data_IF_511230641298
#
_entry.id   IF_511230641298
#
_cell.length_a   1.000
_cell.length_b   1.000
_cell.length_c   1.000
_cell.angle_alpha   90.00
_cell.angle_beta   90.00
_cell.angle_gamma   90.00
#
_symmetry.space_group_name_H-M   'P 1'
#
loop_
_entity.id
_entity.type
_entity.pdbx_description
1 polymer ?
#
# COMPACT_ATOMS: atom_id res chain seq x y z
N UNK A 1 -44.39 8.23 22.32
CA UNK A 1 -43.91 7.13 23.76
C UNK A 1 -44.47 8.09 24.97
N UNK A 2 -45.72 8.15 25.57
CA UNK A 2 -45.91 8.56 26.95
C UNK A 2 -44.32 9.12 27.83
N UNK A 3 -44.40 10.29 28.27
CA UNK A 3 -43.44 10.84 29.42
C UNK A 3 -43.07 9.75 30.22
N UNK A 4 -44.09 9.10 30.67
CA UNK A 4 -43.54 8.14 31.71
C UNK A 4 -43.46 6.45 31.12
N UNK A 5 -43.71 5.81 30.19
CA UNK A 5 -42.77 5.11 29.48
C UNK A 5 -41.38 4.89 29.23
N UNK A 6 -41.02 6.89 29.14
CA UNK A 6 -39.81 6.60 29.00
C UNK A 6 -39.00 6.80 30.24
N UNK A 7 -39.12 7.16 31.63
CA UNK A 7 -38.87 6.94 32.59
C UNK A 7 -38.77 5.84 33.00
N UNK A 8 -39.86 4.93 32.92
CA UNK A 8 -39.73 3.66 33.34
C UNK A 8 -38.79 2.69 32.46
N UNK A 9 -38.71 2.69 31.62
CA UNK A 9 -37.27 2.07 30.48
C UNK A 9 -36.05 2.86 30.83
N UNK A 10 -35.82 3.89 31.27
CA UNK A 10 -34.56 4.13 31.99
C UNK A 10 -34.05 3.66 33.44
N UNK A 11 -35.39 3.89 34.45
CA UNK A 11 -35.01 3.21 36.18
C UNK A 11 -34.84 1.92 35.41
N UNK A 12 -35.64 1.24 34.98
CA UNK A 12 -35.62 -0.44 34.72
C UNK A 12 -34.24 -1.29 33.58
N UNK A 13 -33.36 -0.36 33.14
CA UNK A 13 -32.31 -0.61 32.32
C UNK A 13 -32.62 -1.49 31.35
N UNK A 14 -33.73 -0.68 30.71
CA UNK A 14 -34.53 -2.20 29.56
C UNK A 14 -33.63 -1.96 28.49
N UNK A 15 -33.10 -1.02 28.35
CA UNK A 15 -31.85 -0.60 27.06
C UNK A 15 -31.16 -1.70 27.09
N UNK A 16 -29.85 -1.54 28.14
CA UNK A 16 -29.18 -2.29 28.85
C UNK A 16 -29.17 -3.55 28.56
N UNK A 17 -30.32 -4.40 29.09
CA UNK A 17 -30.29 -5.64 29.02
C UNK A 17 -30.87 -5.87 27.54
N UNK A 18 -31.44 -5.29 26.86
CA UNK A 18 -31.75 -5.35 25.11
C UNK A 18 -30.03 -5.48 24.72
N UNK A 19 -29.66 -4.68 25.35
CA UNK A 19 -28.10 -4.43 24.32
C UNK A 19 -27.20 -6.02 24.62
N UNK A 20 -27.64 -6.26 25.97
CA UNK A 20 -26.62 -7.61 26.56
C UNK A 20 -27.26 -8.61 26.16
N UNK A 21 -28.57 -8.66 25.92
CA UNK A 21 -29.04 -10.04 24.83
C UNK A 21 -28.98 -9.79 23.37
N UNK A 22 -28.95 -8.84 22.74
CA UNK A 22 -27.73 -8.72 21.46
C UNK A 22 -26.50 -8.95 21.54
N UNK A 23 -25.85 -8.81 22.40
CA UNK A 23 -24.55 -8.96 22.43
C UNK A 23 -24.16 -10.21 22.51
N UNK A 24 -24.63 -11.01 23.41
CA UNK A 24 -24.77 -12.78 24.04
C UNK A 24 -25.19 -13.44 22.66
N UNK A 25 -26.64 -13.01 22.08
CA UNK A 25 -26.83 -14.00 20.87
C UNK A 25 -25.79 -14.08 19.61
N UNK A 26 -25.16 -12.65 19.47
CA UNK A 26 -23.97 -12.97 18.75
C UNK A 26 -23.01 -13.49 18.89
N UNK A 27 -22.51 -13.67 19.84
CA UNK A 27 -21.72 -15.10 20.66
C UNK A 27 -21.79 -16.01 19.78
N UNK A 28 -23.02 -16.80 20.08
CA UNK A 28 -23.22 -17.81 18.99
C UNK A 28 -23.75 -17.57 17.73
N UNK A 29 -23.34 -16.80 17.39
CA UNK A 29 -23.47 -16.76 15.52
C UNK A 29 -21.73 -16.88 14.83
N UNK A 30 -21.81 -17.63 13.65
CA UNK A 30 -20.66 -17.63 12.90
C UNK A 30 -20.05 -16.18 12.91
N UNK A 31 -18.71 -16.41 12.90
CA UNK A 31 -17.80 -14.84 13.11
C UNK A 31 -17.71 -15.11 11.51
N UNK A 32 -17.74 -13.54 11.17
CA UNK A 32 -17.80 -12.95 9.86
C UNK A 32 -16.17 -12.13 9.51
N UNK A 33 -15.45 -12.04 10.52
CA UNK A 33 -14.02 -11.34 10.69
C UNK A 33 -12.97 -12.43 10.27
N UNK A 34 -12.18 -12.88 9.77
CA UNK A 34 -11.00 -13.21 9.24
C UNK A 34 -10.02 -13.05 10.32
N UNK A 35 -9.18 -14.14 10.73
CA UNK A 35 -8.34 -14.58 11.44
C UNK A 35 -6.71 -13.97 11.42
N UNK A 36 -6.44 -12.92 11.26
CA UNK A 36 -5.17 -11.99 10.47
C UNK A 36 -4.65 -12.27 12.02
N UNK A 37 -3.13 -12.74 11.84
CA UNK A 37 -2.67 -12.65 10.65
C UNK A 37 -2.49 -14.33 9.22
N UNK A 38 -3.40 -15.36 10.11
CA UNK A 38 -3.22 -16.36 10.09
C UNK A 38 -4.09 -16.78 8.48
N UNK A 39 -5.00 -15.61 8.40
CA UNK A 39 -6.04 -15.42 7.25
C UNK A 39 -5.95 -14.12 7.16
N UNK A 40 -5.83 -13.74 5.78
CA UNK A 40 -5.69 -12.84 4.70
C UNK A 40 -6.43 -12.12 3.52
N UNK A 41 -7.43 -11.28 3.93
CA UNK A 41 -8.23 -11.17 2.94
C UNK A 41 -7.85 -10.70 1.15
N UNK A 42 -8.44 -10.93 0.63
CA UNK A 42 -7.82 -10.97 -0.75
C UNK A 42 -7.80 -9.24 -1.16
N UNK A 43 -6.08 -8.72 -1.83
CA UNK A 43 -6.26 -7.59 -2.21
C UNK A 43 -6.46 -7.33 -3.62
N UNK A 44 -6.99 -5.76 -3.58
CA UNK A 44 -7.14 -5.33 -5.17
C UNK A 44 -6.11 -5.36 -5.75
N UNK A 45 -6.25 -5.62 -7.17
CA UNK A 45 -5.15 -5.13 -8.21
C UNK A 45 -4.51 -3.88 -7.98
N UNK A 46 -5.58 -2.33 -6.95
CA UNK A 46 -5.07 -1.78 -7.14
C UNK A 46 -4.58 -1.25 -6.15
N UNK A 47 -4.36 -2.54 -5.18
CA UNK A 47 -3.81 -2.04 -3.92
C UNK A 47 -2.33 -1.34 -4.08
N UNK A 48 -1.92 -0.48 -2.81
CA UNK A 48 -1.23 0.39 -2.96
C UNK A 48 -0.34 0.54 -1.25
N UNK A 49 0.42 -0.35 -1.54
CA UNK A 49 1.41 -0.85 -0.76
C UNK A 49 2.78 -0.64 -0.83
N UNK A 50 3.81 -1.67 -0.20
CA UNK A 50 4.95 -1.17 -0.18
C UNK A 50 5.48 -0.82 -1.66
N UNK A 51 6.71 0.42 -2.01
CA UNK A 51 7.04 0.46 -3.06
C UNK A 51 8.21 -0.92 -3.30
N UNK A 52 8.08 -0.92 -4.86
CA UNK A 52 9.04 -1.83 -5.75
C UNK A 52 9.17 -0.76 -6.79
N UNK A 53 11.03 -0.83 -7.31
CA UNK A 53 11.51 -1.02 -8.85
C UNK A 53 11.41 -2.02 -9.22
N UNK A 54 11.21 -2.39 -10.72
CA UNK A 54 11.04 -3.44 -11.45
C UNK A 54 12.33 -3.42 -12.13
N UNK A 55 12.67 -4.66 -12.97
CA UNK A 55 13.72 -4.69 -13.99
C UNK A 55 12.84 -5.78 -15.21
N UNK A 56 13.99 -5.46 -16.35
CA UNK A 56 13.37 -6.13 -17.61
C UNK A 56 13.94 -7.75 -17.33
N UNK A 57 13.05 -8.66 -17.84
CA UNK A 57 13.53 -10.06 -17.82
C UNK A 57 15.03 -10.21 -18.19
N UNK A 58 15.49 -9.25 -19.17
CA UNK A 58 16.87 -9.57 -19.03
C UNK A 58 18.10 -9.10 -18.10
N UNK A 59 16.89 -9.09 -16.85
CA UNK A 59 17.70 -7.92 -15.40
C UNK A 59 17.89 -6.57 -15.41
N UNK A 60 17.90 -6.23 -16.35
CA UNK A 60 18.31 -4.53 -16.42
C UNK A 60 16.78 -3.65 -15.72
N UNK A 61 17.30 -2.92 -14.85
CA UNK A 61 16.89 -1.89 -14.77
C UNK A 61 15.72 -0.83 -15.61
N UNK A 62 14.60 -1.11 -15.74
CA UNK A 62 13.97 -0.37 -16.20
C UNK A 62 13.58 1.28 -15.86
N UNK A 63 13.75 1.42 -14.71
CA UNK A 63 13.80 3.44 -14.84
C UNK A 63 15.25 3.27 -15.47
N UNK A 64 14.29 5.13 -16.07
CA UNK A 64 15.35 5.56 -17.16
C UNK A 64 15.37 7.11 -16.95
N UNK A 65 15.08 7.44 -15.60
CA UNK A 65 16.38 8.26 -14.76
C UNK A 65 15.14 9.39 -15.57
N UNK A 66 13.62 9.63 -15.35
CA UNK A 66 13.22 10.57 -16.66
C UNK A 66 12.59 11.55 -15.51
N UNK A 67 12.79 11.33 -13.79
CA UNK A 67 12.13 12.54 -12.75
C UNK A 67 11.18 12.85 -12.67
N UNK A 68 10.59 11.74 -13.40
CA UNK A 68 8.18 12.81 -13.46
C UNK A 68 7.73 11.93 -11.59
N UNK A 69 8.56 11.00 -11.68
CA UNK A 69 7.70 10.43 -10.46
C UNK A 69 8.49 10.88 -8.98
N UNK A 70 9.51 11.97 -9.04
CA UNK A 70 10.17 13.02 -8.17
C UNK A 70 9.10 14.29 -8.35
N UNK A 71 8.59 14.52 -9.69
CA UNK A 71 8.34 15.78 -9.61
C UNK A 71 6.68 15.85 -9.47
N UNK A 72 6.30 14.35 -9.76
CA UNK A 72 4.46 14.59 -9.46
C UNK A 72 4.26 14.25 -7.71
N UNK A 73 5.22 13.93 -7.15
CA UNK A 73 5.29 13.47 -5.74
C UNK A 73 4.71 14.82 -4.80
N UNK A 74 3.35 14.48 -4.46
CA UNK A 74 3.24 15.60 -3.30
C UNK A 74 3.41 15.84 -1.85
N UNK A 75 4.44 14.78 -1.54
CA UNK A 75 4.35 14.57 -0.25
C UNK A 75 6.42 14.64 -0.41
N UNK A 76 6.77 15.08 -1.65
CA UNK A 76 8.28 15.41 -2.14
C UNK A 76 9.26 14.14 -1.04
N UNK A 77 8.53 12.88 -0.99
CA UNK A 77 9.22 11.86 -0.52
C UNK A 77 10.16 10.90 -1.38
N UNK A 78 10.02 11.50 -2.94
CA UNK A 78 11.17 10.57 -3.83
C UNK A 78 12.35 11.88 -4.16
N UNK A 79 13.49 11.16 -4.30
CA UNK A 79 14.53 11.93 -4.49
C UNK A 79 15.35 11.38 -5.52
N UNK A 80 16.00 11.36 -6.35
CA UNK A 80 16.73 10.71 -7.79
C UNK A 80 17.66 11.43 -8.27
N UNK A 81 18.79 11.37 -8.26
CA UNK A 81 19.96 11.29 -8.99
C UNK A 81 20.39 10.79 -9.73
N UNK A 82 20.76 11.68 -11.32
CA UNK A 82 20.88 10.31 -12.63
C UNK A 82 22.14 10.79 -13.08
N UNK A 83 22.36 10.16 -13.55
CA UNK A 83 23.71 9.86 -14.34
C UNK A 83 23.50 9.76 -16.04
N UNK A 84 24.25 10.40 -17.07
CA UNK A 84 24.24 9.94 -18.57
C UNK A 84 25.62 8.74 -18.37
N UNK A 85 24.77 7.59 -19.29
CA UNK A 85 25.75 6.48 -19.74
C UNK A 85 26.32 6.43 -21.38
N UNK A 86 27.33 5.95 -21.13
CA UNK A 86 28.56 6.05 -22.44
C UNK A 86 27.40 5.37 -23.69
N UNK A 87 26.11 5.02 -23.59
CA UNK A 87 25.13 4.62 -24.88
C UNK A 87 24.43 5.97 -25.52
N UNK A 88 24.84 7.16 -24.46
CA UNK A 88 23.50 8.22 -24.68
C UNK A 88 21.70 7.94 -23.98
N UNK A 89 22.24 7.06 -23.20
CA UNK A 89 20.98 6.59 -22.02
C UNK A 89 21.14 7.10 -20.21
N UNK A 90 20.00 7.54 -19.80
CA UNK A 90 20.33 8.13 -18.73
C UNK A 90 19.65 6.66 -17.09
N UNK A 91 20.88 6.80 -16.23
CA UNK A 91 20.46 5.84 -15.16
C UNK A 91 20.78 6.52 -14.05
N UNK A 92 19.61 5.56 -12.99
CA UNK A 92 19.61 6.87 -11.81
C UNK A 92 20.66 5.59 -11.16
N UNK A 93 21.80 6.59 -10.36
CA UNK A 93 22.79 6.67 -9.93
C UNK A 93 22.21 6.46 -8.14
N UNK A 94 21.05 7.50 -7.70
CA UNK A 94 20.77 7.18 -6.71
C UNK A 94 18.87 7.25 -6.85
N UNK A 95 18.18 6.64 -5.92
CA UNK A 95 16.69 6.64 -5.68
C UNK A 95 16.35 6.60 -4.39
N UNK A 96 16.01 7.35 -3.74
CA UNK A 96 15.49 7.00 -2.32
C UNK A 96 14.02 7.49 -1.94
N UNK A 97 13.65 6.94 -1.91
CA UNK A 97 11.79 7.57 -1.03
C UNK A 97 12.08 7.31 0.37
N UNK A 98 11.52 8.11 1.00
CA UNK A 98 11.07 8.14 2.50
C UNK A 98 9.58 7.58 2.62
N UNK A 99 9.66 6.39 3.06
CA UNK A 99 8.13 6.00 3.25
C UNK A 99 7.32 6.69 4.38
N UNK A 100 8.27 7.37 5.75
CA UNK A 100 7.35 8.00 6.69
C UNK A 100 6.31 9.17 6.09
N UNK A 101 7.10 9.94 4.86
CA UNK A 101 6.82 11.12 4.11
C UNK A 101 5.38 10.41 3.19
N UNK A 102 5.75 9.52 2.71
CA UNK A 102 4.92 9.13 1.38
C UNK A 102 3.60 8.78 2.04
N UNK A 103 2.65 8.81 1.36
CA UNK A 103 1.08 9.16 1.24
C UNK A 103 0.41 7.75 0.70
N UNK A 104 1.40 6.98 -0.37
CA UNK A 104 0.38 6.13 -0.49
C UNK A 104 -0.51 6.76 -2.03
N UNK A 105 -0.43 7.46 -2.48
CA UNK A 105 -1.22 7.86 -3.82
C UNK A 105 -1.40 7.54 -4.69
N UNK A 106 -0.45 6.37 -4.98
CA UNK A 106 -0.04 5.93 -6.64
C UNK A 106 0.44 6.93 -7.37
N UNK A 107 0.58 8.15 -7.33
CA UNK A 107 0.98 9.42 -8.37
C UNK A 107 2.42 8.50 -9.04
N UNK A 108 3.08 8.50 -8.19
CA UNK A 108 4.47 8.19 -9.04
C UNK A 108 4.80 6.49 -9.91
N UNK A 109 3.94 5.75 -9.58
CA UNK A 109 3.62 4.88 -10.58
C UNK A 109 2.88 5.33 -11.82
N UNK A 110 1.56 6.45 -11.72
CA UNK A 110 0.85 6.53 -12.67
C UNK A 110 1.53 7.71 -13.56
N UNK A 111 2.33 8.05 -13.33
CA UNK A 111 3.30 9.18 -14.37
C UNK A 111 4.44 8.20 -14.50
N UNK A 112 4.89 6.94 -14.33
CA UNK A 112 6.01 6.36 -14.66
C UNK A 112 5.78 5.83 -16.00
N UNK A 113 6.96 5.94 -17.33
CA UNK A 113 6.03 5.52 -19.00
C UNK A 113 6.55 4.55 -18.80
N UNK A 114 6.87 3.78 -18.00
CA UNK A 114 7.77 2.15 -18.30
C UNK A 114 7.78 1.07 -16.83
N UNK A 115 6.76 1.96 -16.54
CA UNK A 115 5.88 0.66 -15.06
C UNK A 115 7.23 0.60 -14.01
N UNK A 116 8.15 1.25 -13.98
CA UNK A 116 9.83 1.27 -13.12
C UNK A 116 9.08 1.05 -11.38
N UNK A 117 8.80 2.34 -11.17
CA UNK A 117 7.91 2.18 -9.77
C UNK A 117 6.56 1.90 -9.90
N UNK A 118 6.47 0.74 -8.99
CA UNK A 118 4.98 0.43 -8.72
C UNK A 118 4.79 0.57 -7.16
N UNK A 119 3.29 0.59 -6.75
CA UNK A 119 3.26 -0.26 -5.40
C UNK A 119 2.82 -1.51 -5.69
N UNK A 120 3.80 -2.42 -4.38
CA UNK A 120 3.20 -3.37 -4.38
C UNK A 120 2.13 -4.14 -3.59
N UNK A 121 2.31 -5.35 -3.67
CA UNK A 121 1.23 -6.03 -2.42
C UNK A 121 1.19 -6.11 -0.93
N UNK A 122 2.28 -5.98 -0.49
CA UNK A 122 3.12 -6.00 0.90
C UNK A 122 2.78 -4.48 1.27
N UNK A 123 1.76 -4.81 2.29
CA UNK A 123 1.88 -4.07 3.54
C UNK A 123 2.51 -4.11 5.10
N UNK A 124 3.21 -5.24 5.08
CA UNK A 124 3.53 -5.60 6.60
C UNK A 124 5.08 -5.18 6.52
N UNK A 125 5.87 -4.29 6.09
CA UNK A 125 7.00 -3.47 6.43
C UNK A 125 7.12 -2.61 7.98
N UNK A 126 6.59 -3.03 8.66
CA UNK A 126 6.75 -2.36 10.11
C UNK A 126 8.01 -2.58 10.68
N UNK A 127 8.99 -1.45 11.23
CA UNK A 127 10.19 -1.59 11.80
C UNK A 127 10.10 -0.47 12.93
N UNK A 128 11.35 -0.96 13.67
CA UNK A 128 11.48 -0.24 14.35
C UNK A 128 12.17 1.39 14.53
N UNK A 129 13.01 1.68 13.59
CA UNK A 129 13.72 2.85 13.50
C UNK A 129 13.27 4.02 12.19
N UNK A 130 13.30 4.98 11.97
CA UNK A 130 12.62 5.32 10.83
C UNK A 130 13.59 5.60 9.55
N UNK A 131 14.96 4.94 9.79
CA UNK A 131 15.72 4.90 9.12
C UNK A 131 15.67 4.12 8.51
N UNK A 132 15.36 2.92 8.74
CA UNK A 132 15.00 1.99 8.14
C UNK A 132 13.59 1.89 7.49
N UNK A 133 13.24 3.23 7.00
CA UNK A 133 11.69 3.47 6.36
C UNK A 133 12.53 4.27 5.07
N UNK A 134 13.42 4.66 5.25
CA UNK A 134 14.22 5.36 4.19
C UNK A 134 14.98 4.20 3.27
N UNK A 135 14.19 4.17 1.70
CA UNK A 135 14.24 3.08 0.88
C UNK A 135 15.34 3.43 0.11
N UNK A 136 16.28 3.15 0.10
CA UNK A 136 17.20 3.20 -1.28
C UNK A 136 17.24 2.55 -2.47
N UNK A 137 17.64 2.57 -3.98
CA UNK A 137 17.26 2.19 -4.87
C UNK A 137 17.76 0.00 -4.53
N UNK A 138 18.28 -0.30 -3.84
CA UNK A 138 18.79 -1.24 -4.27
C UNK A 138 17.91 -2.43 -3.01
N UNK A 139 17.30 -1.05 -2.23
CA UNK A 139 16.26 -1.76 -1.24
C UNK A 139 14.54 -2.21 -2.21
N UNK A 140 14.82 -0.96 -3.38
CA UNK A 140 13.55 -0.84 -3.86
C UNK A 140 13.57 -2.22 -4.94
N UNK A 141 15.16 -2.19 -5.71
CA UNK A 141 14.99 -3.21 -6.29
C UNK A 141 15.07 -4.63 -5.91
N UNK A 142 15.27 -5.00 -4.45
CA UNK A 142 15.28 -6.17 -3.75
C UNK A 142 13.74 -6.54 -4.04
N UNK A 143 13.12 -5.74 -3.32
CA UNK A 143 11.78 -5.20 -3.35
C UNK A 143 10.55 -6.20 -4.81
N UNK A 144 11.37 -5.42 -5.72
CA UNK A 144 10.63 -5.97 -7.42
C UNK A 144 11.10 -6.94 -7.82
N UNK A 145 12.20 -7.31 -7.49
CA UNK A 145 12.45 -8.74 -7.74
C UNK A 145 11.50 -9.99 -6.85
N UNK A 146 11.66 -9.57 -5.32
CA UNK A 146 10.49 -10.60 -4.50
C UNK A 146 9.28 -10.13 -5.46
N UNK A 147 8.43 -9.33 -5.60
CA UNK A 147 7.39 -9.64 -6.09
C UNK A 147 6.77 -9.21 -7.51
N UNK A 148 7.44 -9.49 -8.11
CA UNK A 148 7.62 -9.10 -9.83
C UNK A 148 6.60 -10.22 -10.20
N UNK A 149 6.62 -11.51 -10.07
CA UNK A 149 5.49 -12.21 -10.56
C UNK A 149 3.63 -11.80 -10.42
N UNK A 150 3.57 -10.87 -8.95
CA UNK A 150 2.28 -10.71 -8.29
C UNK A 150 2.01 -8.93 -8.88
N UNK A 151 3.32 -8.31 -9.11
CA UNK A 151 3.28 -7.01 -9.46
C UNK A 151 2.95 -7.54 -11.21
N UNK A 152 3.47 -7.73 -11.60
CA UNK A 152 3.16 -8.03 -13.40
C UNK A 152 1.61 -8.39 -13.64
N UNK A 153 1.18 -9.69 -12.39
CA UNK A 153 -0.18 -10.18 -12.60
C UNK A 153 -1.35 -8.89 -12.45
N UNK A 154 -0.66 -7.87 -11.17
CA UNK A 154 -1.81 -6.87 -11.26
C UNK A 154 -1.57 -5.72 -12.19
N UNK A 155 -0.86 -5.15 -12.47
CA UNK A 155 -0.48 -4.55 -13.76
C UNK A 155 -1.21 -4.96 -15.17
N UNK A 156 -0.97 -6.10 -15.67
CA UNK A 156 -2.34 -6.94 -16.49
C UNK A 156 -3.98 -6.87 -15.97
N UNK A 157 -4.19 -6.79 -15.31
CA UNK A 157 -5.31 -7.11 -14.37
C UNK A 157 -5.81 -5.54 -14.15
N UNK A 158 -4.65 -4.29 -14.37
CA UNK A 158 -5.29 -2.82 -14.00
C UNK A 158 -5.44 -2.47 -15.69
N UNK A 159 -4.67 -2.88 -16.59
CA UNK A 159 -4.41 -3.09 -17.67
C UNK A 159 -5.95 -2.09 -18.89
N UNK A 160 -6.76 -2.96 -18.61
CA UNK A 160 -7.97 -1.74 -19.04
C UNK A 160 -8.34 -0.68 -18.32
N UNK A 161 -7.68 -0.42 -17.92
CA UNK A 161 -8.15 0.95 -16.59
C UNK A 161 -7.02 2.01 -16.42
N UNK A 162 -6.30 2.01 -17.27
CA UNK A 162 -4.92 2.65 -17.53
C UNK A 162 -5.33 3.94 -18.65
#
# INVERSE_FOLDING_TARGET
MSFFDRTARDWLLTELFSGMALTFRYMFKPRVTINYPYEKGPLSPRFRGEHALRRYPNGEERCIACKLCEAICPALAITIEAEPRDDGSRRTTRYDIDMTKCIYCGFCQEACPVDAIVEGPNFEFATETRAELMYDKDKLLANGDRWEVELAARIEADAPYR
#
